data_IF_016036646873
#
_entry.id   IF_016036646873
#
_cell.length_a   1.000
_cell.length_b   1.000
_cell.length_c   1.000
_cell.angle_alpha   90.00
_cell.angle_beta   90.00
_cell.angle_gamma   90.00
#
_symmetry.space_group_name_H-M   'P 1'
#
loop_
_entity.id
_entity.type
_entity.pdbx_description
1 polymer ?
#
# COMPACT_ATOMS: atom_id res chain seq x y z
N UNK A 1 -13.81 9.10 14.34
CA UNK A 1 -13.92 9.51 12.70
C UNK A 1 -13.01 7.85 12.23
N UNK A 2 -13.80 7.16 11.35
CA UNK A 2 -12.71 6.33 10.22
C UNK A 2 -11.73 7.21 9.11
N UNK A 3 -10.80 6.18 9.25
CA UNK A 3 -9.54 6.58 8.03
C UNK A 3 -9.54 5.70 6.96
N UNK A 4 -9.55 6.02 5.87
CA UNK A 4 -9.48 5.45 4.44
C UNK A 4 -8.00 6.07 3.82
N UNK A 5 -7.68 5.02 3.55
CA UNK A 5 -6.58 5.29 2.84
C UNK A 5 -6.48 5.70 1.09
N UNK A 6 -6.15 6.85 0.80
CA UNK A 6 -6.17 7.63 -0.35
C UNK A 6 -5.21 7.60 -1.28
N UNK A 7 -4.11 6.72 -0.99
CA UNK A 7 -2.94 6.50 -2.18
C UNK A 7 -3.27 5.06 -3.64
N UNK A 8 -2.12 4.97 -4.35
CA UNK A 8 -2.43 4.47 -5.55
C UNK A 8 -3.13 3.15 -5.82
N UNK A 9 -3.10 2.34 -4.53
CA UNK A 9 -4.05 0.85 -3.58
C UNK A 9 -5.44 1.25 -3.06
N UNK A 10 -5.57 2.37 -3.68
CA UNK A 10 -6.65 2.55 -2.18
C UNK A 10 -7.97 1.59 -3.13
N UNK A 11 -8.45 1.58 -4.24
CA UNK A 11 -9.63 0.80 -4.95
C UNK A 11 -8.94 -0.71 -5.14
N UNK A 12 -7.57 -1.13 -4.28
CA UNK A 12 -7.40 -2.76 -4.21
C UNK A 12 -7.89 -3.02 -2.89
N UNK A 13 -8.04 -1.79 -1.97
CA UNK A 13 -8.04 -1.62 0.10
C UNK A 13 -9.39 -1.21 0.45
N UNK A 14 -10.21 -0.60 -0.17
CA UNK A 14 -11.07 0.96 -0.07
C UNK A 14 -11.90 -0.33 1.10
N UNK A 15 -12.57 -1.14 0.71
CA UNK A 15 -13.75 -1.87 0.56
C UNK A 15 -13.61 -2.59 1.98
N UNK A 16 -12.65 -2.89 2.75
CA UNK A 16 -12.24 -3.75 4.07
C UNK A 16 -11.40 -3.23 4.79
N UNK A 17 -10.81 -2.08 4.91
CA UNK A 17 -9.62 -1.39 5.95
C UNK A 17 -10.21 -0.18 6.32
N UNK A 18 -10.78 0.46 6.58
CA UNK A 18 -11.47 1.14 7.20
C UNK A 18 -10.59 1.35 8.84
N UNK A 19 -9.90 1.91 9.20
CA UNK A 19 -9.17 2.38 10.37
C UNK A 19 -10.14 3.20 11.80
N UNK A 20 -10.08 2.90 12.36
CA UNK A 20 -10.56 3.72 13.98
C UNK A 20 -9.90 3.77 14.81
N UNK A 21 -9.94 4.76 15.64
CA UNK A 21 -9.42 4.58 17.02
C UNK A 21 -10.70 4.44 17.88
N UNK A 22 -11.05 2.85 18.08
CA UNK A 22 -11.78 2.37 19.12
C UNK A 22 -12.02 3.06 20.55
N UNK A 23 -12.95 3.50 20.90
CA UNK A 23 -13.03 4.26 22.78
C UNK A 23 -13.13 2.34 22.84
N UNK A 24 -12.46 3.15 24.12
CA UNK A 24 -12.43 1.93 25.87
C UNK A 24 -13.48 2.29 26.64
N UNK A 25 -14.91 1.59 26.97
CA UNK A 25 -15.26 1.81 27.87
C UNK A 25 -15.30 1.41 29.26
N UNK A 26 -15.69 2.05 30.46
CA UNK A 26 -14.98 1.53 31.55
C UNK A 26 -15.47 0.50 32.12
N UNK A 27 -16.19 -0.45 31.22
CA UNK A 27 -16.20 -1.84 31.24
C UNK A 27 -15.09 -2.94 30.19
N UNK A 28 -14.66 -1.90 29.72
CA UNK A 28 -13.52 -2.73 28.54
C UNK A 28 -13.79 -2.64 27.46
N UNK A 29 -15.45 -2.66 27.03
CA UNK A 29 -16.07 -2.77 25.95
C UNK A 29 -14.99 -1.38 25.19
N UNK A 30 -15.31 -2.49 23.85
CA UNK A 30 -14.52 -1.14 22.67
C UNK A 30 -15.59 -0.83 21.55
N UNK A 31 -15.32 0.08 21.20
CA UNK A 31 -16.51 0.86 20.57
C UNK A 31 -15.87 1.72 19.11
N UNK A 32 -16.71 1.76 18.21
CA UNK A 32 -15.99 2.96 16.86
C UNK A 32 -17.08 3.82 16.98
N UNK A 33 -18.52 3.36 17.99
CA UNK A 33 -19.51 4.40 17.82
C UNK A 33 -19.30 5.33 18.49
N UNK A 34 -19.36 6.53 18.58
CA UNK A 34 -19.82 7.55 19.07
C UNK A 34 -21.80 7.63 19.53
N UNK A 35 -22.15 7.68 20.69
CA UNK A 35 -23.12 7.91 20.95
C UNK A 35 -23.22 8.58 22.57
N UNK A 36 -24.06 9.18 22.89
CA UNK A 36 -24.05 10.40 24.92
C UNK A 36 -24.15 8.87 25.61
N UNK A 37 -24.36 7.88 25.14
CA UNK A 37 -24.01 6.51 26.15
C UNK A 37 -22.31 6.15 25.85
N UNK A 38 -21.86 6.56 24.85
CA UNK A 38 -20.18 6.26 24.70
C UNK A 38 -19.34 7.79 25.03
N UNK A 39 -20.45 8.48 25.59
CA UNK A 39 -18.99 10.05 25.80
C UNK A 39 -18.05 9.35 26.63
N UNK A 40 -18.72 8.85 27.99
CA UNK A 40 -17.65 8.57 28.55
C UNK A 40 -16.67 6.95 28.54
N UNK A 41 -15.52 7.39 28.56
CA UNK A 41 -14.75 6.53 27.63
C UNK A 41 -13.25 6.42 28.39
N UNK A 42 -12.41 5.64 29.09
CA UNK A 42 -10.77 5.35 29.49
C UNK A 42 -10.10 5.55 28.60
N UNK A 43 -10.22 4.95 27.59
CA UNK A 43 -9.04 5.13 26.57
C UNK A 43 -9.38 4.74 24.96
N UNK A 44 -8.24 4.74 24.12
CA UNK A 44 -8.30 4.26 22.73
C UNK A 44 -7.74 3.27 22.05
N UNK A 45 -7.97 2.47 21.42
CA UNK A 45 -7.06 1.07 21.06
C UNK A 45 -7.14 1.13 19.51
N UNK A 46 -6.35 0.90 18.28
CA UNK A 46 -6.62 1.06 16.89
C UNK A 46 -7.39 -0.29 16.61
N UNK A 47 -8.45 0.34 15.69
CA UNK A 47 -8.76 -1.27 14.95
C UNK A 47 -8.93 -0.76 13.51
N UNK A 48 -9.44 -1.81 12.95
CA UNK A 48 -10.05 -1.69 11.73
C UNK A 48 -10.93 -2.32 11.14
N UNK A 49 -11.80 -2.52 10.42
CA UNK A 49 -13.36 -3.08 9.79
C UNK A 49 -13.04 -4.11 9.64
N UNK A 50 -12.02 -4.99 9.03
CA UNK A 50 -11.53 -6.18 8.51
C UNK A 50 -11.73 -7.27 9.80
N UNK A 51 -11.83 -6.51 11.27
CA UNK A 51 -11.28 -6.87 12.43
C UNK A 51 -9.78 -7.01 13.04
N UNK A 52 -9.04 -6.19 12.40
CA UNK A 52 -7.64 -5.87 12.96
C UNK A 52 -7.76 -5.24 13.97
N UNK A 53 -6.93 -5.72 15.21
CA UNK A 53 -6.89 -4.58 16.58
C UNK A 53 -5.76 -4.48 16.80
N UNK A 54 -5.11 -3.16 16.61
CA UNK A 54 -4.13 -2.85 17.60
C UNK A 54 -3.77 -3.45 19.01
N UNK A 55 -2.50 -3.14 19.40
CA UNK A 55 -2.00 -3.96 20.80
C UNK A 55 -1.91 -2.70 22.18
N UNK A 56 -1.98 -1.61 22.04
CA UNK A 56 -1.39 -0.68 23.27
C UNK A 56 -2.94 -0.32 23.20
N UNK A 57 -3.62 0.30 24.54
CA UNK A 57 -4.24 0.80 24.91
C UNK A 57 -3.37 2.55 25.01
N UNK A 58 -4.12 3.90 24.59
CA UNK A 58 -3.93 5.21 25.02
C UNK A 58 -5.22 5.74 25.44
N UNK A 59 -4.21 7.06 26.27
CA UNK A 59 -5.20 7.54 27.20
C UNK A 59 -6.24 8.09 26.25
N UNK A 60 -7.41 8.54 27.27
CA UNK A 60 -8.56 9.41 26.76
C UNK A 60 -8.29 10.61 25.98
N UNK A 61 -7.37 11.03 25.63
CA UNK A 61 -6.65 12.38 25.21
C UNK A 61 -7.13 12.44 23.41
N UNK A 62 -7.17 13.67 22.54
CA UNK A 62 -6.62 13.77 21.55
C UNK A 62 -5.80 13.21 20.86
N UNK A 63 -4.40 13.22 21.38
CA UNK A 63 -3.24 12.18 21.45
C UNK A 63 -3.13 11.02 21.70
N UNK A 64 -4.00 10.29 22.66
CA UNK A 64 -3.97 8.68 22.45
C UNK A 64 -5.04 8.59 21.33
N UNK A 65 -5.98 9.43 20.58
CA UNK A 65 -6.63 9.00 19.23
C UNK A 65 -5.45 8.85 18.11
N UNK A 66 -4.97 10.08 18.40
CA UNK A 66 -3.59 10.01 17.51
C UNK A 66 -2.83 8.66 17.58
N UNK A 67 -2.46 8.56 18.41
CA UNK A 67 -1.22 7.16 18.55
C UNK A 67 -2.28 6.29 18.09
N UNK A 68 -3.54 5.59 18.63
CA UNK A 68 -4.43 4.66 17.97
C UNK A 68 -4.31 4.71 16.52
N UNK A 69 -4.41 5.45 15.60
CA UNK A 69 -4.13 5.88 13.86
C UNK A 69 -2.93 5.61 13.88
N UNK A 70 -1.88 6.04 14.32
CA UNK A 70 -0.52 5.82 14.18
C UNK A 70 -0.17 4.07 14.41
N UNK A 71 -0.58 3.50 15.16
CA UNK A 71 -0.62 2.32 15.39
C UNK A 71 -1.41 1.11 14.13
N UNK A 72 -2.32 1.87 13.88
CA UNK A 72 -3.09 1.38 12.99
C UNK A 72 -2.44 1.44 11.29
N UNK A 73 -2.09 2.82 10.79
CA UNK A 73 -1.06 2.92 10.06
C UNK A 73 0.30 2.02 9.55
N UNK A 74 1.11 1.91 10.82
CA UNK A 74 1.91 1.39 11.15
C UNK A 74 2.34 -0.26 11.13
N UNK A 75 1.25 -0.57 11.91
CA UNK A 75 0.91 -2.01 12.24
C UNK A 75 -0.14 -2.79 11.73
N UNK A 76 -0.64 -2.00 10.56
CA UNK A 76 -1.68 -2.64 9.64
C UNK A 76 -1.69 -2.54 8.01
N UNK A 77 -2.11 -1.13 8.04
CA UNK A 77 -2.29 -0.45 6.78
C UNK A 77 -0.95 -0.12 5.79
N UNK A 78 0.10 0.13 6.21
CA UNK A 78 1.47 0.15 5.51
C UNK A 78 1.94 -1.20 5.34
N UNK A 79 1.81 -2.41 6.11
CA UNK A 79 1.75 -3.70 5.62
C UNK A 79 0.96 -4.20 4.70
N UNK A 80 -0.50 -4.08 4.74
CA UNK A 80 -1.04 -3.98 3.25
C UNK A 80 -0.93 -3.50 2.13
N UNK A 81 -0.50 -1.98 2.25
CA UNK A 81 -0.31 -1.82 0.94
C UNK A 81 0.67 -1.76 0.29
N UNK A 82 2.13 -2.55 1.01
CA UNK A 82 3.27 -3.13 0.54
C UNK A 82 3.15 -4.62 0.29
N UNK A 83 1.75 -5.25 0.87
CA UNK A 83 1.31 -6.55 -0.52
C UNK A 83 1.00 -6.61 -1.51
N UNK A 84 0.05 -5.48 -1.20
CA UNK A 84 -0.83 -4.88 -2.98
C UNK A 84 0.66 -4.27 -3.49
N UNK A 85 1.61 -3.78 -3.35
CA UNK A 85 2.21 -2.57 -4.02
C UNK A 85 3.04 -4.11 -4.68
N UNK A 86 3.38 -5.15 -4.12
CA UNK A 86 4.18 -6.50 -4.50
C UNK A 86 3.73 -7.06 -5.81
N UNK A 87 2.79 -7.07 -5.51
CA UNK A 87 1.77 -7.86 -6.52
C UNK A 87 1.98 -7.10 -8.21
N UNK A 88 1.82 -5.43 -7.74
CA UNK A 88 1.91 -4.73 -9.01
C UNK A 88 3.62 -4.08 -9.24
N UNK A 89 4.26 -5.10 -8.33
CA UNK A 89 5.79 -4.44 -9.01
C UNK A 89 6.03 -5.63 -10.05
N UNK A 90 6.65 -4.13 -10.87
CA UNK A 90 7.22 -5.35 -12.24
C UNK A 90 9.00 -5.48 -12.10
N UNK A 91 9.20 -5.97 -11.92
CA UNK A 91 10.71 -6.85 -12.31
C UNK A 91 11.68 -6.05 -13.19
N UNK A 92 12.75 -5.92 -13.08
CA UNK A 92 13.78 -5.86 -14.20
C UNK A 92 13.38 -6.40 -15.14
N UNK A 93 13.79 -7.92 -14.75
CA UNK A 93 13.60 -9.11 -15.57
C UNK A 93 11.97 -8.92 -16.49
N UNK A 94 11.46 -8.45 -15.96
CA UNK A 94 9.80 -8.53 -16.66
C UNK A 94 9.46 -7.89 -17.65
N UNK A 95 10.55 -6.24 -17.10
CA UNK A 95 10.74 -4.98 -18.45
C UNK A 95 11.29 -5.47 -19.44
N UNK A 96 12.10 -5.93 -19.81
CA UNK A 96 13.38 -6.64 -20.03
C UNK A 96 12.84 -7.35 -21.08
N UNK A 97 12.37 -8.73 -20.46
CA UNK A 97 11.42 -9.42 -21.77
C UNK A 97 10.61 -8.79 -22.24
N UNK A 98 9.59 -7.88 -21.59
CA UNK A 98 8.48 -7.16 -22.82
C UNK A 98 8.96 -6.19 -23.42
N UNK A 99 10.16 -5.30 -23.33
CA UNK A 99 11.24 -4.74 -24.38
C UNK A 99 11.75 -5.33 -25.99
N UNK A 100 12.16 -6.68 -25.16
CA UNK A 100 12.82 -7.77 -25.92
C UNK A 100 11.80 -8.13 -27.09
N UNK A 101 10.35 -8.48 -26.26
CA UNK A 101 9.35 -8.70 -27.47
C UNK A 101 8.91 -7.33 -28.21
N UNK A 102 9.30 -6.54 -27.90
CA UNK A 102 9.11 -5.31 -28.61
C UNK A 102 9.91 -4.87 -29.05
N UNK A 103 11.20 -5.26 -29.36
CA UNK A 103 12.76 -5.28 -30.50
C UNK A 103 11.74 -6.12 -31.61
N UNK A 104 11.12 -7.66 -30.94
CA UNK A 104 11.34 -8.20 -32.01
C UNK A 104 9.91 -8.11 -33.11
N UNK A 105 8.92 -7.41 -32.52
CA UNK A 105 8.01 -6.87 -32.99
C UNK A 105 8.70 -5.74 -34.52
N UNK A 106 9.34 -5.06 -33.87
CA UNK A 106 9.91 -3.64 -34.10
C UNK A 106 10.82 -4.18 -35.37
N UNK A 107 11.22 -5.06 -35.49
CA UNK A 107 12.10 -5.53 -36.13
C UNK A 107 11.54 -6.22 -37.71
N UNK A 108 10.13 -6.83 -37.03
CA UNK A 108 9.01 -7.35 -38.34
C UNK A 108 8.51 -6.00 -38.93
N UNK A 109 8.82 -4.84 -39.09
CA UNK A 109 7.73 -3.83 -39.27
C UNK A 109 8.88 -3.48 -40.68
N UNK A 110 9.93 -3.18 -40.41
CA UNK A 110 11.09 -3.26 -41.85
C UNK A 110 11.29 -1.83 -42.68
N UNK A 111 10.97 -0.61 -41.65
CA UNK A 111 10.72 0.64 -42.43
C UNK A 111 11.91 1.64 -41.95
N UNK A 112 12.22 3.00 -42.11
CA UNK A 112 12.99 3.56 -41.55
C UNK A 112 12.77 4.41 -40.39
N UNK A 113 11.15 4.19 -39.73
CA UNK A 113 10.83 4.43 -38.69
C UNK A 113 11.00 3.51 -37.49
N UNK A 114 10.89 2.48 -37.95
CA UNK A 114 11.18 1.37 -37.29
C UNK A 114 12.72 1.43 -35.96
N UNK A 115 13.93 1.76 -36.93
CA UNK A 115 15.55 1.88 -36.36
C UNK A 115 15.87 2.77 -35.30
N UNK A 116 14.40 3.67 -35.70
CA UNK A 116 14.84 4.35 -34.43
C UNK A 116 13.58 4.52 -33.16
N UNK A 117 13.03 3.28 -33.49
CA UNK A 117 12.08 2.75 -32.28
C UNK A 117 13.38 1.60 -31.73
N UNK A 118 13.65 1.03 -32.43
CA UNK A 118 14.94 -0.07 -32.08
C UNK A 118 15.67 0.59 -31.36
N UNK A 119 16.79 1.44 -31.83
CA UNK A 119 17.42 2.08 -31.01
C UNK A 119 16.79 2.62 -29.78
N UNK A 120 15.73 2.91 -29.56
CA UNK A 120 15.11 3.64 -28.28
C UNK A 120 14.73 2.24 -27.44
N UNK A 121 14.63 1.07 -28.26
CA UNK A 121 14.55 -0.11 -27.58
C UNK A 121 15.52 -0.95 -26.60
N UNK A 122 16.55 -1.12 -27.39
CA UNK A 122 17.77 -1.53 -27.09
C UNK A 122 18.58 -0.73 -25.52
N UNK A 123 18.45 0.28 -25.68
CA UNK A 123 18.91 1.55 -24.63
C UNK A 123 17.93 1.59 -23.32
N UNK A 124 16.69 0.88 -23.60
CA UNK A 124 15.89 0.56 -22.46
C UNK A 124 16.22 -0.62 -21.74
N UNK A 125 16.27 -2.03 -22.84
CA UNK A 125 17.12 -3.34 -22.50
C UNK A 125 18.23 -2.69 -21.21
N UNK A 126 19.72 -2.44 -22.08
CA UNK A 126 20.46 -1.52 -20.88
C UNK A 126 20.24 -1.58 -19.51
N UNK A 127 19.19 -0.19 -19.51
CA UNK A 127 18.68 0.26 -18.42
C UNK A 127 17.96 -1.05 -17.73
N UNK A 128 17.78 -1.63 -18.36
CA UNK A 128 16.67 -2.82 -17.29
C UNK A 128 17.25 -3.84 -16.99
N UNK A 129 18.26 -4.46 -17.75
CA UNK A 129 19.63 -5.29 -17.30
C UNK A 129 20.28 -4.92 -16.18
N UNK A 130 20.50 -3.32 -15.97
CA UNK A 130 21.12 -2.70 -14.89
C UNK A 130 20.47 -2.92 -13.38
N UNK A 131 19.27 -2.49 -13.86
CA UNK A 131 17.89 -2.65 -13.00
C UNK A 131 17.80 -3.82 -12.00
N UNK A 132 18.06 -5.12 -13.18
CA UNK A 132 17.33 -6.06 -12.34
C UNK A 132 18.96 -6.65 -11.69
N UNK A 133 20.52 -6.43 -12.52
CA UNK A 133 21.45 -7.01 -11.64
C UNK A 133 21.74 -6.19 -9.82
N UNK A 134 21.34 -5.09 -10.24
CA UNK A 134 21.34 -4.57 -9.03
C UNK A 134 20.30 -4.84 -7.82
N UNK A 135 19.41 -5.14 -7.93
CA UNK A 135 18.15 -5.98 -7.38
C UNK A 135 18.22 -7.47 -7.23
N UNK A 136 19.15 -8.02 -7.95
CA UNK A 136 19.91 -9.26 -7.64
C UNK A 136 20.87 -9.77 -6.28
N UNK A 137 21.36 -8.64 -6.58
CA UNK A 137 22.74 -8.14 -5.60
C UNK A 137 22.59 -8.01 -4.24
N UNK A 138 21.30 -6.78 -3.99
CA UNK A 138 20.30 -6.77 -2.59
C UNK A 138 20.18 -7.73 -1.99
#
# INVERSE_FOLDING_TARGET
MGIIYCGPYADALADDHEGYAARILPDGTETGTWTHATREFTGYRAHCACGWRGTAAYPATDEGENLAVEEWGRDHLIPLVNTVARRHTVTGEQLLTLVRELRGSVDCVGDEQGAGVLHAVERIEELLDDLAHDEAVR
#
